data_IF_785401883081
#
_entry.id   IF_785401883081
#
_cell.length_a   1.000
_cell.length_b   1.000
_cell.length_c   1.000
_cell.angle_alpha   90.00
_cell.angle_beta   90.00
_cell.angle_gamma   90.00
#
_symmetry.space_group_name_H-M   'P 1'
#
loop_
_entity.id
_entity.type
_entity.pdbx_description
1 polymer ?
#
# COMPACT_ATOMS: atom_id res chain seq x y z
N UNK A 1 18.94 5.37 20.44
CA UNK A 1 20.17 6.18 20.79
C UNK A 1 19.71 7.23 19.69
N UNK A 2 19.47 8.59 19.19
CA UNK A 2 19.37 8.98 18.63
C UNK A 2 19.98 8.79 17.53
N UNK A 3 19.36 8.97 16.31
CA UNK A 3 20.32 9.20 14.59
C UNK A 3 20.82 10.60 14.34
N UNK A 4 22.19 10.85 14.28
CA UNK A 4 22.75 11.55 14.13
C UNK A 4 24.01 12.06 12.95
N UNK A 5 23.69 12.18 11.97
CA UNK A 5 24.76 12.25 10.86
C UNK A 5 24.71 13.49 9.69
N UNK A 6 25.20 13.28 8.59
CA UNK A 6 25.58 14.54 8.06
C UNK A 6 24.35 14.29 6.52
N UNK A 7 24.04 12.68 6.96
CA UNK A 7 23.08 12.76 5.85
C UNK A 7 21.15 13.70 5.73
N UNK A 8 20.54 13.71 4.68
CA UNK A 8 19.43 14.03 5.11
C UNK A 8 18.57 13.09 6.06
N UNK A 9 18.31 11.84 6.08
CA UNK A 9 17.70 10.98 7.18
C UNK A 9 18.74 10.40 7.94
N UNK A 10 19.49 11.51 8.70
CA UNK A 10 20.34 11.32 9.50
C UNK A 10 19.93 12.42 10.95
N UNK A 11 18.38 12.25 10.89
CA UNK A 11 18.12 13.56 12.76
C UNK A 11 16.94 12.49 12.95
N UNK A 12 16.57 12.66 14.26
CA UNK A 12 15.68 11.70 14.86
C UNK A 12 14.28 12.91 14.69
N UNK A 13 14.26 14.30 14.36
CA UNK A 13 13.43 14.73 13.74
C UNK A 13 13.01 14.53 12.89
N UNK A 14 14.16 14.44 11.61
CA UNK A 14 13.26 13.35 9.98
C UNK A 14 12.87 12.28 10.32
N UNK A 15 13.70 11.26 10.93
CA UNK A 15 12.99 9.91 11.35
C UNK A 15 11.09 9.99 12.18
N UNK A 16 10.98 10.97 12.80
CA UNK A 16 9.61 11.11 13.59
C UNK A 16 8.56 11.91 12.54
N UNK A 17 8.91 13.16 11.34
CA UNK A 17 8.48 13.16 10.36
C UNK A 17 8.50 12.12 9.30
N UNK A 18 8.83 11.67 8.52
CA UNK A 18 9.08 10.11 8.33
C UNK A 18 7.97 9.34 8.50
N UNK A 19 7.96 9.15 10.04
CA UNK A 19 6.87 7.98 10.59
C UNK A 19 5.79 8.45 10.54
N UNK A 20 5.18 9.98 10.68
CA UNK A 20 3.94 10.48 10.73
C UNK A 20 3.39 10.56 8.89
N UNK A 21 4.65 11.15 8.05
CA UNK A 21 3.99 10.97 6.70
C UNK A 21 3.17 9.65 6.34
N UNK A 22 4.61 8.16 6.25
CA UNK A 22 3.98 7.08 6.29
C UNK A 22 2.57 6.58 7.08
N UNK A 23 2.61 7.11 8.29
CA UNK A 23 1.33 6.45 9.02
C UNK A 23 0.14 7.49 8.50
N UNK A 24 0.17 8.84 7.71
CA UNK A 24 -0.70 9.25 7.35
C UNK A 24 -1.22 8.72 6.10
N UNK A 25 -0.31 8.07 4.96
CA UNK A 25 -0.82 7.63 4.09
C UNK A 25 -1.25 5.86 4.31
N UNK A 26 -0.96 5.40 5.42
CA UNK A 26 -1.49 3.77 5.68
C UNK A 26 -3.04 4.14 6.21
N UNK A 27 -3.05 5.02 6.95
CA UNK A 27 -4.48 5.99 7.28
C UNK A 27 -5.78 6.31 6.14
N UNK A 28 -4.81 6.45 4.98
CA UNK A 28 -5.53 6.56 3.81
C UNK A 28 -5.83 5.18 3.44
N UNK A 29 -4.99 4.28 3.08
CA UNK A 29 -5.48 3.39 2.66
C UNK A 29 -6.68 2.35 3.76
N UNK A 30 -5.74 2.60 4.71
CA UNK A 30 -6.93 1.35 5.70
C UNK A 30 -8.65 2.38 5.58
N UNK A 31 -8.49 3.44 5.51
CA UNK A 31 -9.97 4.35 5.25
C UNK A 31 -10.81 3.55 4.22
N UNK A 32 -10.29 3.02 3.17
CA UNK A 32 -11.00 2.36 1.75
C UNK A 32 -11.32 1.13 2.16
N UNK A 33 -11.16 0.90 3.59
CA UNK A 33 -10.96 -0.88 3.98
C UNK A 33 -12.19 -0.52 5.32
N UNK A 34 -12.23 0.28 5.81
CA UNK A 34 -12.93 0.87 7.32
C UNK A 34 -14.31 -0.12 6.85
N UNK A 35 -14.74 -0.21 6.09
CA UNK A 35 -16.16 -0.56 6.31
C UNK A 35 -16.35 -1.89 5.44
N UNK A 36 -16.74 -2.72 6.56
CA UNK A 36 -16.33 -4.07 5.94
C UNK A 36 -17.80 -4.91 5.59
N UNK A 37 -19.24 -4.34 5.42
CA UNK A 37 -20.01 -4.31 5.02
C UNK A 37 -20.51 -3.66 3.35
N UNK A 38 -19.49 -2.73 2.46
CA UNK A 38 -19.39 -2.22 1.43
C UNK A 38 -18.25 -2.23 1.08
N UNK A 39 -17.95 -2.51 -0.33
CA UNK A 39 -17.14 -2.95 -0.83
C UNK A 39 -17.45 -1.66 -1.85
N UNK A 40 -18.13 -0.82 -2.29
CA UNK A 40 -18.18 0.22 -3.24
C UNK A 40 -16.65 1.35 -3.51
N UNK A 41 -16.36 1.75 -2.05
CA UNK A 41 -14.63 2.17 -2.17
C UNK A 41 -14.01 2.01 -3.11
N UNK A 42 -13.68 0.20 -2.97
CA UNK A 42 -12.96 -0.52 -3.67
C UNK A 42 -12.72 -0.39 -5.00
N UNK A 43 -14.39 -0.64 -5.29
CA UNK A 43 -14.42 -0.30 -6.63
C UNK A 43 -13.56 0.27 -7.88
N UNK A 44 -13.50 -0.59 -9.13
CA UNK A 44 -11.74 -0.08 -9.96
C UNK A 44 -12.11 1.03 -10.67
N UNK A 45 -13.33 2.14 -10.76
CA UNK A 45 -13.68 2.69 -11.22
C UNK A 45 -13.81 3.97 -10.06
N UNK A 46 -13.30 3.45 -8.34
CA UNK A 46 -14.24 4.50 -7.71
C UNK A 46 -12.82 4.89 -7.10
N UNK A 47 -12.94 6.03 -6.33
CA UNK A 47 -11.55 6.41 -5.24
C UNK A 47 -10.42 5.70 -4.79
N UNK A 48 -11.23 4.62 -4.01
CA UNK A 48 -10.12 3.71 -3.67
C UNK A 48 -10.25 2.32 -4.63
N UNK A 49 -10.60 2.14 -5.38
CA UNK A 49 -10.26 1.43 -6.46
C UNK A 49 -8.77 2.31 -7.14
N UNK A 50 -8.86 3.54 -7.64
CA UNK A 50 -7.50 3.90 -7.88
C UNK A 50 -6.69 3.99 -6.87
N UNK A 51 -6.59 4.75 -5.99
CA UNK A 51 -5.70 5.53 -5.34
C UNK A 51 -5.10 4.51 -3.65
N UNK A 52 -5.65 2.94 -4.06
CA UNK A 52 -4.73 2.05 -3.00
C UNK A 52 -3.89 1.96 -3.75
N UNK A 53 -3.68 1.47 -4.79
CA UNK A 53 -2.69 0.44 -5.44
C UNK A 53 -1.72 1.80 -5.55
N UNK A 54 -1.73 3.19 -5.68
CA UNK A 54 -1.17 3.84 -6.04
C UNK A 54 0.16 4.57 -4.58
N UNK A 55 -0.86 4.52 -3.45
CA UNK A 55 -0.48 5.04 -2.30
C UNK A 55 0.10 3.47 -1.94
N UNK A 56 0.01 2.69 -2.06
CA UNK A 56 1.12 1.43 -1.63
C UNK A 56 2.11 1.36 -2.50
N UNK A 57 2.45 1.72 -3.61
CA UNK A 57 3.52 2.02 -4.41
C UNK A 57 4.09 2.88 -3.93
N UNK A 58 3.94 4.31 -3.77
CA UNK A 58 4.44 5.45 -3.01
C UNK A 58 4.98 4.69 -1.82
N UNK A 59 4.33 3.86 -0.90
CA UNK A 59 5.03 3.52 0.54
C UNK A 59 5.78 2.83 -0.04
N UNK A 60 6.31 1.82 -0.53
CA UNK A 60 6.97 0.95 -0.81
C UNK A 60 8.18 1.75 -1.42
N UNK A 61 8.26 2.51 -1.99
CA UNK A 61 9.12 3.22 -2.31
C UNK A 61 9.95 4.61 -1.45
N UNK A 62 9.08 4.81 -0.33
CA UNK A 62 9.54 5.34 0.12
C UNK A 62 10.01 4.88 1.60
N UNK A 63 10.25 3.54 1.82
CA UNK A 63 10.39 2.41 2.80
C UNK A 63 11.30 1.38 2.26
N UNK A 64 11.01 1.00 1.36
CA UNK A 64 12.45 -0.24 0.24
C UNK A 64 13.42 0.20 1.13
N UNK A 65 14.39 1.77 0.85
CA UNK A 65 15.59 1.98 1.29
C UNK A 65 14.99 1.94 2.98
N UNK A 66 16.32 1.36 3.16
CA UNK A 66 16.63 1.30 5.05
C UNK A 66 16.20 2.63 5.39
N UNK A 67 15.53 3.45 5.93
CA UNK A 67 15.37 4.60 6.15
C UNK A 67 14.79 4.03 8.25
N UNK A 68 15.46 5.22 9.17
CA UNK A 68 14.93 5.05 10.37
C UNK A 68 13.58 5.84 10.56
N UNK A 69 12.51 5.50 11.50
CA UNK A 69 11.67 6.14 11.41
C UNK A 69 10.64 5.51 10.37
N UNK A 70 10.94 5.07 9.39
CA UNK A 70 9.45 4.93 8.60
C UNK A 70 9.06 3.74 9.17
N UNK A 71 7.15 3.87 9.10
CA UNK A 71 6.53 2.91 8.98
C UNK A 71 5.36 1.91 7.95
N UNK A 72 5.46 0.71 8.29
CA UNK A 72 4.82 0.07 7.29
C UNK A 72 3.92 -1.05 7.91
N UNK A 73 2.65 -1.53 7.13
CA UNK A 73 1.77 -2.46 7.72
C UNK A 73 1.94 -3.80 7.69
N UNK A 74 2.06 -4.37 8.64
CA UNK A 74 2.17 -5.40 9.04
C UNK A 74 1.39 -6.54 7.91
N UNK A 75 2.41 -7.83 7.48
CA UNK A 75 2.25 -8.77 6.60
C UNK A 75 0.92 -9.26 6.99
N UNK A 76 0.26 -9.48 7.53
CA UNK A 76 -1.33 -9.53 8.05
C UNK A 76 -2.18 -8.48 7.52
N UNK A 77 -2.37 -7.37 7.97
CA UNK A 77 -2.70 -6.20 7.06
C UNK A 77 -2.39 -5.89 5.69
N UNK A 78 -1.52 -6.34 5.26
CA UNK A 78 -1.21 -6.32 3.48
C UNK A 78 -1.84 -7.22 3.05
N UNK A 79 -2.54 -8.61 3.44
CA UNK A 79 -2.43 -10.21 2.96
C UNK A 79 -3.91 -9.83 3.12
N UNK A 80 -4.96 -9.29 4.12
CA UNK A 80 -6.14 -8.73 4.29
C UNK A 80 -6.35 -7.83 3.74
N UNK A 81 -5.71 -6.43 2.86
CA UNK A 81 -6.12 -5.72 1.72
C UNK A 81 -5.84 -6.38 0.44
N UNK A 82 -4.89 -6.89 0.70
CA UNK A 82 -4.60 -7.55 -1.41
C UNK A 82 -5.74 -8.52 -1.16
N UNK A 83 -6.19 -9.39 -0.42
CA UNK A 83 -7.24 -10.54 -0.77
C UNK A 83 -8.14 -9.81 -1.28
N UNK A 84 -8.89 -8.78 -0.08
CA UNK A 84 -10.55 -8.01 -0.10
C UNK A 84 -10.38 -7.23 -1.73
N UNK A 85 -8.87 -6.61 -1.94
CA UNK A 85 -8.83 -5.29 -2.94
C UNK A 85 -9.16 -5.98 -4.38
N UNK A 86 -8.25 -7.49 -4.36
CA UNK A 86 -8.35 -8.33 -5.87
C UNK A 86 -9.36 -8.59 -5.85
N UNK A 87 -10.33 -9.55 -4.66
CA UNK A 87 -11.49 -10.07 -5.16
C UNK A 87 -12.65 -8.65 -5.62
N UNK A 88 -12.70 -7.83 -5.15
CA UNK A 88 -13.54 -6.38 -5.36
C UNK A 88 -13.31 -6.11 -6.94
N UNK A 89 -11.67 -6.06 -7.12
CA UNK A 89 -11.47 -6.09 -8.74
C UNK A 89 -11.78 -6.92 -9.78
N UNK A 90 -11.98 -8.09 -9.18
CA UNK A 90 -11.72 -9.38 -9.84
C UNK A 90 -13.87 -9.60 -10.39
N UNK A 91 -14.32 -8.81 -9.28
CA UNK A 91 -16.26 -8.94 -9.28
C UNK A 91 -16.59 -7.94 -10.38
N UNK A 92 -16.00 -6.83 -10.31
CA UNK A 92 -16.42 -5.42 -11.21
C UNK A 92 -15.68 -5.07 -12.10
N UNK A 93 -14.67 -5.97 -12.50
CA UNK A 93 -13.71 -5.13 -13.88
C UNK A 93 -15.08 -5.20 -14.57
N UNK A 94 -15.34 -6.26 -15.07
CA UNK A 94 -16.27 -6.60 -16.31
C UNK A 94 -17.71 -5.91 -16.40
N UNK A 95 -18.01 -5.01 -15.55
CA UNK A 95 -18.88 -4.20 -15.34
C UNK A 95 -18.49 -3.08 -16.59
N UNK A 96 -17.33 -2.24 -16.38
CA UNK A 96 -17.31 -1.83 -17.01
C UNK A 96 -16.05 -1.69 -18.32
N UNK A 97 -16.80 -3.09 -19.19
CA UNK A 97 -16.43 -3.78 -20.46
C UNK A 97 -15.24 -3.49 -20.73
N UNK A 98 -14.38 -3.23 -20.29
CA UNK A 98 -12.80 -3.35 -20.25
C UNK A 98 -12.08 -4.15 -21.61
N UNK A 99 -11.17 -3.90 -22.16
CA UNK A 99 -10.50 -5.24 -22.90
C UNK A 99 -10.05 -6.10 -22.52
N UNK A 100 -10.25 -7.26 -22.95
CA UNK A 100 -9.64 -8.21 -22.16
C UNK A 100 -8.11 -8.15 -22.21
N UNK A 101 -6.90 -7.52 -22.94
CA UNK A 101 -5.61 -7.81 -22.61
C UNK A 101 -5.42 -6.48 -22.00
N UNK A 102 -6.74 -5.60 -21.52
CA UNK A 102 -6.29 -4.62 -20.14
C UNK A 102 -6.41 -5.13 -19.08
N UNK A 103 -7.40 -5.94 -19.02
CA UNK A 103 -7.98 -7.22 -17.78
C UNK A 103 -6.70 -7.76 -16.90
N UNK A 104 -6.15 -8.50 -18.41
CA UNK A 104 -4.83 -9.34 -17.83
C UNK A 104 -3.53 -8.64 -17.23
N UNK A 105 -3.34 -7.18 -18.37
CA UNK A 105 -2.30 -6.66 -17.72
C UNK A 105 -2.48 -5.77 -16.56
N UNK A 106 -3.37 -5.22 -16.51
CA UNK A 106 -3.90 -4.09 -15.08
C UNK A 106 -3.81 -5.30 -13.98
N UNK A 107 -4.36 -6.25 -13.78
CA UNK A 107 -4.62 -7.53 -12.81
C UNK A 107 -3.10 -8.10 -12.39
N UNK A 108 -2.16 -8.39 -13.27
CA UNK A 108 -0.73 -8.33 -12.78
C UNK A 108 -0.15 -7.46 -12.40
N UNK A 109 -0.12 -5.98 -12.76
CA UNK A 109 0.60 -5.04 -11.85
C UNK A 109 -0.23 -4.88 -10.59
N UNK A 110 -1.91 -4.66 -10.12
CA UNK A 110 -2.43 -5.04 -8.93
C UNK A 110 -1.45 -6.05 -8.38
N UNK A 111 -1.58 -7.63 -8.48
CA UNK A 111 -1.05 -8.30 -7.94
C UNK A 111 0.71 -8.32 -7.89
N UNK A 112 1.04 -7.42 -8.26
CA UNK A 112 2.66 -7.31 -7.93
C UNK A 112 2.79 -6.52 -7.06
N UNK A 113 2.11 -5.21 -6.79
CA UNK A 113 2.18 -4.16 -5.90
C UNK A 113 2.14 -4.71 -4.83
N UNK A 114 0.96 -5.72 -4.29
CA UNK A 114 0.67 -6.02 -3.08
C UNK A 114 0.96 -7.43 -2.97
N UNK A 115 2.66 -7.84 -4.21
CA UNK A 115 3.23 -8.94 -3.45
C UNK A 115 4.82 -8.58 -3.03
N UNK A 116 5.20 -7.26 -3.75
CA UNK A 116 5.60 -6.02 -3.39
C UNK A 116 6.14 -5.51 -2.28
N UNK A 117 4.99 -5.31 -1.74
CA UNK A 117 4.41 -4.91 -0.23
C UNK A 117 4.54 -5.73 1.22
N UNK A 118 3.64 -6.61 0.97
CA UNK A 118 3.93 -8.22 1.87
C UNK A 118 5.51 -8.63 1.67
N UNK A 119 6.31 -8.95 0.68
CA UNK A 119 7.85 -9.23 0.67
C UNK A 119 8.29 -8.50 1.61
N UNK A 120 8.05 -6.65 1.52
CA UNK A 120 9.02 -5.96 2.11
C UNK A 120 8.74 -5.77 3.65
N UNK A 121 6.87 -5.98 4.01
CA UNK A 121 6.59 -5.94 5.30
C UNK A 121 7.29 -7.32 6.17
N UNK A 122 7.53 -8.57 4.96
CA UNK A 122 8.12 -9.31 5.69
C UNK A 122 9.63 -9.50 6.04
N UNK A 123 10.62 -8.97 5.04
CA UNK A 123 11.56 -8.55 5.72
C UNK A 123 12.07 -7.85 6.76
N UNK A 124 11.05 -6.81 7.08
CA UNK A 124 11.13 -5.38 8.05
C UNK A 124 10.90 -6.55 9.43
N UNK A 125 9.43 -7.13 9.50
CA UNK A 125 9.34 -8.01 10.48
C UNK A 125 10.19 -8.58 11.00
N UNK A 126 11.31 -9.36 10.63
CA UNK A 126 12.62 -9.89 10.57
C UNK A 126 13.59 -9.54 11.37
N UNK A 127 13.57 -8.29 11.26
CA UNK A 127 14.60 -7.63 11.70
C UNK A 127 14.54 -6.83 12.71
#
# INVERSE_FOLDING_TARGET
MGVWGPGNFDSDTVADGLGELTNRIIGQIAQEFEDESDDSALQPDEWGGEMVPAWLEILIEMVEPPRVGATFPSVATLTDWRDRYLRVWDEYIDELEPEDEYKVERRAVLVSTFERAVALAGRRERD
#
